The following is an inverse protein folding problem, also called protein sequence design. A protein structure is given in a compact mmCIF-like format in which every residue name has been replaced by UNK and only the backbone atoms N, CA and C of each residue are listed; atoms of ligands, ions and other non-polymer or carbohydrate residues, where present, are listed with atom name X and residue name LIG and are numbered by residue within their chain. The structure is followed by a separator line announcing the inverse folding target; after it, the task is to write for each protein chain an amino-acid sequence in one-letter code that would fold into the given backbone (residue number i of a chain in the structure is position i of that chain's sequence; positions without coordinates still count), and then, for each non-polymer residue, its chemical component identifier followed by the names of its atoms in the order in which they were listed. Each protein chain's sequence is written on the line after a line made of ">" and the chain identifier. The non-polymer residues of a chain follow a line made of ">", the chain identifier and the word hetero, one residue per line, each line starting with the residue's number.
data_IF_631954381991
#
_entry.id   IF_631954381991
#
_cell.length_a   1.000
_cell.length_b   1.000
_cell.length_c   1.000
_cell.angle_alpha   90.00
_cell.angle_beta   90.00
_cell.angle_gamma   90.00
#
_symmetry.space_group_name_H-M   'P 1'
#
loop_
_entity.id
_entity.type
_entity.pdbx_description
1 polymer ?
#
# COMPACT_ATOMS: atom_id res chain seq x y z
N UNK A 1 6.10 8.74 0.90
CA UNK A 1 5.58 7.80 1.62
C UNK A 1 6.63 6.62 1.24
N UNK A 2 6.61 5.83 2.21
CA UNK A 2 7.08 4.43 2.32
C UNK A 2 6.70 3.52 1.28
N UNK A 3 7.51 2.95 0.16
CA UNK A 3 7.50 2.74 -1.12
C UNK A 3 6.63 1.28 -0.53
N UNK A 4 5.47 0.59 -1.33
CA UNK A 4 5.48 -0.71 -1.23
C UNK A 4 5.73 -1.72 -1.32
N UNK A 5 6.04 -3.14 -1.33
CA UNK A 5 6.85 -4.20 -1.87
C UNK A 5 6.66 -5.07 -2.79
N UNK A 6 7.25 -5.25 -3.28
CA UNK A 6 7.25 -6.89 -4.71
C UNK A 6 7.08 -8.28 -4.28
N UNK A 7 5.95 -8.39 -3.90
CA UNK A 7 5.49 -9.95 -3.61
C UNK A 7 6.29 -10.93 -4.53
N UNK A 8 6.89 -11.86 -4.12
CA UNK A 8 7.58 -12.75 -5.40
C UNK A 8 7.68 -14.39 -4.88
N UNK A 9 7.49 -14.94 -5.81
CA UNK A 9 7.77 -16.52 -5.97
C UNK A 9 9.12 -16.78 -4.55
N UNK A 10 8.99 -17.48 -3.90
CA UNK A 10 10.52 -17.54 -2.78
C UNK A 10 11.44 -18.13 -3.48
N UNK A 11 11.36 -18.58 -4.77
CA UNK A 11 12.70 -18.86 -5.69
C UNK A 11 13.33 -17.51 -6.29
N UNK A 12 12.45 -16.83 -6.88
CA UNK A 12 12.67 -15.64 -7.33
C UNK A 12 13.16 -14.20 -6.55
N UNK A 13 12.93 -14.46 -5.11
CA UNK A 13 13.28 -13.45 -3.84
C UNK A 13 15.09 -12.90 -3.95
N UNK A 14 15.61 -13.81 -4.23
CA UNK A 14 17.44 -13.65 -4.58
C UNK A 14 17.22 -12.97 -5.64
N UNK A 15 17.19 -13.34 -6.72
CA UNK A 15 17.16 -12.97 -8.11
C UNK A 15 16.46 -11.48 -8.68
N UNK A 16 15.51 -11.13 -7.88
CA UNK A 16 15.00 -10.02 -8.06
C UNK A 16 15.88 -8.85 -7.75
N UNK A 17 16.32 -7.76 -8.06
CA UNK A 17 17.03 -6.73 -7.87
C UNK A 17 15.78 -6.01 -8.82
N UNK A 18 15.11 -4.76 -7.15
CA UNK A 18 14.03 -4.27 -7.36
C UNK A 18 15.10 -2.97 -6.02
N UNK A 19 14.65 -1.59 -6.57
CA UNK A 19 14.67 -0.47 -5.76
C UNK A 19 13.92 -0.75 -4.64
N UNK A 20 12.38 -1.47 -4.41
CA UNK A 20 11.71 -1.62 -3.39
C UNK A 20 12.06 -3.39 -2.83
N UNK A 21 11.63 -3.03 -1.46
CA UNK A 21 12.08 -4.43 -0.70
C UNK A 21 11.01 -5.84 -1.24
N UNK A 22 11.56 -6.59 -1.58
CA UNK A 22 11.10 -7.81 -2.21
C UNK A 22 11.06 -9.09 -0.64
N UNK A 23 9.39 -9.56 -1.14
CA UNK A 23 8.76 -10.94 0.03
C UNK A 23 7.93 -11.57 -0.86
N UNK A 24 8.25 -12.51 0.41
CA UNK A 24 7.81 -14.23 -0.47
C UNK A 24 6.43 -14.31 -0.51
N UNK A 25 5.87 -14.66 -1.43
CA UNK A 25 4.78 -14.73 -1.85
C UNK A 25 3.46 -15.20 -0.38
N UNK A 26 4.36 -16.39 0.65
CA UNK A 26 3.90 -17.02 1.88
C UNK A 26 3.95 -16.19 3.08
N UNK A 27 5.10 -14.81 3.07
CA UNK A 27 5.01 -14.10 3.87
C UNK A 27 4.28 -12.80 3.84
N UNK A 28 3.61 -12.56 3.43
CA UNK A 28 2.36 -11.46 2.82
C UNK A 28 0.85 -11.80 2.49
N UNK A 29 -0.14 -10.80 3.18
CA UNK A 29 -1.68 -10.37 3.08
C UNK A 29 -1.94 -10.01 1.90
N UNK A 30 -1.00 -9.36 0.96
CA UNK A 30 -0.68 -8.17 0.19
C UNK A 30 -1.58 -6.82 0.44
N UNK A 31 -1.49 -6.56 1.63
CA UNK A 31 -1.99 -5.38 1.67
C UNK A 31 -0.80 -3.91 1.71
N UNK A 32 0.48 -4.70 1.89
CA UNK A 32 1.56 -3.97 1.93
C UNK A 32 2.70 -4.41 0.35
N UNK A 33 1.85 -4.76 -0.74
CA UNK A 33 2.42 -5.06 -1.97
C UNK A 33 2.02 -3.88 -2.97
N UNK A 34 2.87 -3.55 -3.77
CA UNK A 34 2.15 -2.76 -5.55
C UNK A 34 2.32 -3.56 -6.71
N UNK A 35 3.43 -5.22 -6.53
CA UNK A 35 3.44 -5.61 -7.75
C UNK A 35 3.98 -7.38 -7.29
N UNK A 36 3.40 -8.20 -7.99
CA UNK A 36 3.24 -9.79 -7.61
C UNK A 36 4.33 -10.17 -8.81
N UNK A 37 5.44 -11.09 -8.77
CA UNK A 37 6.01 -11.71 -9.62
C UNK A 37 6.07 -13.44 -9.51
N UNK A 38 5.36 -13.85 -10.16
CA UNK A 38 5.27 -15.45 -10.16
C UNK A 38 5.59 -16.54 -10.82
N UNK A 39 5.89 -17.86 -10.72
CA UNK A 39 6.40 -18.94 -11.21
C UNK A 39 5.53 -19.39 -12.53
N UNK A 40 5.79 -19.98 -13.42
CA UNK A 40 4.38 -20.69 -13.85
C UNK A 40 4.55 -22.22 -13.25
N UNK A 41 4.83 -22.30 -12.33
CA UNK A 41 4.34 -23.46 -11.03
C UNK A 41 3.54 -22.66 -10.19
N UNK A 42 3.83 -21.09 -9.67
CA UNK A 42 2.78 -20.70 -8.96
C UNK A 42 1.53 -20.41 -9.99
N UNK A 43 1.55 -19.87 -10.87
CA UNK A 43 0.24 -19.53 -12.13
C UNK A 43 -0.57 -20.87 -11.78
N UNK A 44 -0.32 -22.44 -11.66
CA UNK A 44 -1.02 -23.80 -11.52
C UNK A 44 -1.54 -23.99 -10.06
N UNK A 45 -0.53 -23.68 -9.24
CA UNK A 45 -1.08 -23.60 -7.59
C UNK A 45 -2.38 -23.05 -7.25
N UNK A 46 -2.69 -22.11 -7.93
CA UNK A 46 -4.41 -20.87 -7.65
C UNK A 46 -3.95 -19.76 -7.20
N UNK A 47 -2.35 -19.26 -6.63
CA UNK A 47 -2.50 -18.04 -6.46
C UNK A 47 -3.25 -17.00 -7.15
N UNK A 48 -3.89 -17.33 -8.39
CA UNK A 48 -4.12 -16.16 -9.51
C UNK A 48 -5.29 -15.92 -8.60
N UNK A 49 -5.88 -17.15 -8.58
CA UNK A 49 -7.76 -17.23 -8.30
C UNK A 49 -7.42 -16.85 -6.89
N UNK A 50 -6.10 -16.47 -6.04
CA UNK A 50 -6.05 -16.13 -4.75
C UNK A 50 -6.21 -14.21 -4.52
N UNK A 51 -5.01 -14.05 -5.33
CA UNK A 51 -5.13 -12.68 -6.13
C UNK A 51 -6.34 -11.97 -6.39
N UNK A 52 -7.10 -12.58 -7.27
CA UNK A 52 -8.44 -12.31 -7.32
C UNK A 52 -9.39 -12.24 -6.56
N UNK A 53 -8.92 -12.70 -5.71
CA UNK A 53 -10.46 -12.70 -4.63
C UNK A 53 -9.99 -11.79 -3.64
N UNK A 54 -8.29 -10.98 -3.50
CA UNK A 54 -8.80 -10.13 -2.20
C UNK A 54 -9.44 -8.71 -3.02
N UNK A 55 -9.28 -8.87 -4.51
CA UNK A 55 -9.93 -7.68 -4.90
C UNK A 55 -9.14 -6.17 -5.14
N UNK A 56 -8.25 -6.69 -4.70
CA UNK A 56 -6.62 -5.39 -4.91
C UNK A 56 -6.76 -5.39 -5.98
N UNK A 57 -6.54 -5.93 -6.79
CA UNK A 57 -6.00 -5.59 -8.61
C UNK A 57 -4.57 -5.34 -8.30
N UNK A 58 -3.95 -6.02 -8.26
CA UNK A 58 -2.25 -6.05 -8.09
C UNK A 58 -2.06 -6.37 -8.94
N UNK A 59 -1.00 -6.21 -9.90
CA UNK A 59 -0.38 -6.22 -11.28
C UNK A 59 0.35 -7.29 -11.00
N UNK A 60 0.79 -8.83 -12.05
CA UNK A 60 0.63 -9.68 -11.81
C UNK A 60 1.87 -9.68 -12.85
N UNK A 61 3.12 -10.43 -12.82
CA UNK A 61 3.81 -10.84 -13.45
C UNK A 61 4.18 -11.92 -13.52
N UNK A 62 4.17 -13.08 -14.65
CA UNK A 62 5.10 -13.98 -14.54
C UNK A 62 6.45 -14.25 -15.33
N UNK A 63 7.39 -14.58 -14.10
CA UNK A 63 8.75 -15.19 -14.96
C UNK A 63 8.91 -16.40 -15.28
N UNK A 64 9.75 -15.85 -16.67
CA UNK A 64 9.50 -17.60 -17.29
C UNK A 64 11.07 -16.70 -18.38
N UNK A 65 11.98 -18.09 -18.37
CA UNK A 65 13.18 -17.70 -19.76
C UNK A 65 12.66 -18.17 -21.04
N UNK A 66 11.83 -18.97 -21.21
CA UNK A 66 11.01 -19.08 -22.35
C UNK A 66 9.95 -18.32 -22.16
N UNK A 67 9.31 -18.13 -23.73
CA UNK A 67 8.20 -17.63 -24.33
C UNK A 67 7.23 -18.62 -23.87
N UNK A 68 6.28 -17.68 -23.07
CA UNK A 68 5.06 -18.58 -22.33
C UNK A 68 3.26 -17.84 -22.85
N UNK A 69 2.94 -18.52 -23.15
CA UNK A 69 1.52 -17.74 -23.58
C UNK A 69 1.03 -17.13 -22.42
N UNK A 70 0.64 -16.02 -22.34
CA UNK A 70 0.17 -14.91 -21.10
C UNK A 70 -1.14 -16.06 -20.53
N UNK A 71 -1.07 -16.16 -19.36
CA UNK A 71 -2.25 -16.47 -18.79
C UNK A 71 -3.17 -15.55 -18.03
N UNK A 72 -4.60 -16.07 -18.11
CA UNK A 72 -5.70 -15.05 -17.56
C UNK A 72 -5.23 -14.80 -16.49
N UNK A 73 -5.30 -13.30 -16.27
CA UNK A 73 -5.00 -12.61 -15.29
C UNK A 73 -3.48 -12.35 -14.71
N UNK A 74 -2.30 -12.59 -15.57
CA UNK A 74 -1.20 -11.76 -15.79
C UNK A 74 -0.92 -10.93 -16.21
N UNK A 75 -0.62 -9.87 -15.95
CA UNK A 75 -0.06 -8.38 -16.52
C UNK A 75 0.84 -8.82 -17.60
N UNK A 76 1.64 -9.53 -17.53
CA UNK A 76 2.90 -9.32 -18.58
C UNK A 76 4.10 -10.86 -18.16
N UNK A 77 4.21 -11.33 -19.04
CA UNK A 77 5.76 -12.29 -19.02
C UNK A 77 6.91 -11.52 -19.22
N UNK A 78 7.68 -11.50 -17.64
CA UNK A 78 9.37 -11.20 -17.86
C UNK A 78 10.19 -12.39 -17.86
N UNK A 79 11.51 -12.36 -18.89
CA UNK A 79 12.46 -13.19 -18.75
C UNK A 79 13.71 -12.63 -17.86
N UNK A 80 13.57 -10.93 -17.40
CA UNK A 80 14.87 -10.94 -16.57
C UNK A 80 15.94 -9.65 -17.61
N UNK A 81 15.24 -9.38 -18.32
CA UNK A 81 15.39 -8.16 -19.29
C UNK A 81 15.28 -7.02 -18.53
N UNK A 82 16.65 -6.04 -18.19
CA UNK A 82 16.57 -4.71 -17.81
C UNK A 82 15.22 -3.97 -17.66
N UNK A 83 14.76 -3.88 -19.46
CA UNK A 83 13.86 -3.30 -19.71
C UNK A 83 12.38 -3.76 -18.86
N UNK A 84 12.14 -4.94 -18.78
CA UNK A 84 11.06 -5.83 -17.96
C UNK A 84 10.50 -5.15 -16.64
N UNK A 85 12.09 -4.95 -15.97
CA UNK A 85 12.19 -4.52 -14.62
C UNK A 85 11.67 -2.99 -14.75
N UNK A 86 12.11 -2.26 -15.35
CA UNK A 86 11.53 -0.96 -15.10
C UNK A 86 9.80 -1.10 -15.65
N UNK A 87 9.28 -1.87 -16.52
CA UNK A 87 7.93 -2.20 -16.96
C UNK A 87 7.08 -2.34 -15.01
N UNK A 88 7.61 -3.70 -14.71
CA UNK A 88 7.62 -4.05 -13.44
C UNK A 88 7.41 -2.89 -12.30
N UNK A 89 8.37 -1.89 -12.33
CA UNK A 89 8.76 -0.80 -11.40
C UNK A 89 7.15 0.35 -11.49
N UNK A 90 6.98 0.68 -13.16
CA UNK A 90 6.14 1.78 -13.71
C UNK A 90 4.70 1.02 -13.05
N UNK A 91 4.73 -0.17 -13.75
CA UNK A 91 3.25 -0.84 -12.62
C UNK A 91 3.28 -0.42 -10.96
N UNK A 92 4.23 -1.01 -10.99
CA UNK A 92 4.03 -0.94 -9.13
C UNK A 92 3.68 1.02 -8.38
N UNK A 93 4.37 0.93 -9.17
CA UNK A 93 4.08 3.13 -8.98
C UNK A 93 3.05 3.63 -9.60
N UNK A 94 2.55 3.57 -10.55
CA UNK A 94 0.87 3.19 -11.22
C UNK A 94 -0.11 2.59 -9.85
N UNK A 95 0.10 1.46 -9.26
CA UNK A 95 -0.79 1.16 -8.42
C UNK A 95 -0.79 1.68 -7.26
N UNK A 96 0.07 2.10 -6.41
CA UNK A 96 0.56 2.82 -5.56
C UNK A 96 -0.32 4.51 -6.05
N UNK A 97 -0.16 5.20 -6.91
CA UNK A 97 -0.85 6.45 -7.31
C UNK A 97 -2.10 6.02 -7.54
N UNK A 98 -2.78 5.05 -7.73
CA UNK A 98 -4.40 4.68 -8.30
C UNK A 98 -4.63 4.01 -7.08
N UNK A 99 -4.24 3.85 -5.62
CA UNK A 99 -4.79 3.10 -4.37
C UNK A 99 -5.07 4.70 -3.66
N UNK A 100 -4.69 5.11 -4.07
CA UNK A 100 -4.84 6.44 -3.33
C UNK A 100 -5.88 7.90 -3.55
N UNK A 101 -7.26 7.90 -3.05
CA UNK A 101 -8.16 9.03 -3.34
C UNK A 101 -7.32 10.32 -3.60
N UNK A 102 -7.58 10.95 -4.48
CA UNK A 102 -7.57 12.17 -5.13
C UNK A 102 -6.92 13.45 -3.80
N UNK A 103 -7.58 13.28 -3.19
CA UNK A 103 -7.00 14.45 -1.24
C UNK A 103 -6.10 13.86 -0.85
N UNK A 104 -5.44 12.70 -0.49
CA UNK A 104 -4.63 11.70 0.09
C UNK A 104 -3.54 12.84 0.16
N UNK A 105 -2.49 12.89 -0.42
CA UNK A 105 -1.48 13.60 -0.59
C UNK A 105 -1.59 15.06 -0.64
N UNK A 106 -2.57 15.82 -0.88
CA UNK A 106 -2.92 17.29 -0.32
C UNK A 106 -2.85 17.22 0.97
N UNK A 107 -3.72 16.20 1.86
CA UNK A 107 -3.77 16.02 3.35
C UNK A 107 -2.08 15.53 3.67
N UNK A 108 -1.77 14.64 3.47
CA UNK A 108 -0.35 13.81 3.53
C UNK A 108 0.77 15.11 3.77
N UNK A 109 0.66 16.05 2.44
CA UNK A 109 1.64 17.36 2.34
C UNK A 109 1.09 18.44 3.28
N UNK A 110 0.28 18.65 3.74
CA UNK A 110 -0.26 19.50 4.62
C UNK A 110 0.29 19.51 6.29
N UNK A 111 -0.48 18.02 6.97
CA UNK A 111 0.39 17.46 7.63
C UNK A 111 2.14 17.43 8.20
N UNK A 112 2.64 17.23 6.96
CA UNK A 112 4.13 17.21 7.12
C UNK A 112 4.52 18.72 6.86
N UNK A 113 4.04 19.80 6.59
CA UNK A 113 4.37 21.13 6.97
C UNK A 113 3.57 21.38 8.14
N UNK A 114 3.46 20.51 9.56
CA UNK A 114 3.42 20.85 10.51
C UNK A 114 1.69 21.40 11.01
N UNK A 115 0.94 21.51 10.15
CA UNK A 115 -0.33 21.45 9.83
C UNK A 115 -1.23 20.59 11.33
N UNK A 116 -1.49 20.64 12.02
CA UNK A 116 -2.09 19.24 12.82
C UNK A 116 -3.42 20.05 13.13
N UNK A 117 -4.02 21.49 13.08
CA UNK A 117 -4.99 22.03 13.55
C UNK A 117 -6.15 21.57 12.46
N UNK A 118 -6.96 20.72 12.86
CA UNK A 118 -8.05 21.09 11.75
C UNK A 118 -9.24 21.48 11.78
N UNK A 119 -9.24 23.18 11.14
CA UNK A 119 -9.98 24.15 11.05
C UNK A 119 -11.52 24.07 11.30
N UNK A 120 -11.84 23.00 11.01
CA UNK A 120 -13.51 22.52 11.25
C UNK A 120 -13.24 21.70 12.46
N UNK A 121 -13.52 21.92 13.83
CA UNK A 121 -14.16 21.97 14.69
C UNK A 121 -14.82 23.09 14.62
N UNK A 122 -15.77 23.03 14.60
CA UNK A 122 -16.26 24.15 14.94
C UNK A 122 -16.39 24.76 16.26
N UNK A 123 -15.91 26.25 16.66
CA UNK A 123 -15.10 26.55 17.81
C UNK A 123 -16.08 26.75 19.02
N UNK A 124 -17.59 26.49 18.36
CA UNK A 124 -18.53 26.65 18.72
C UNK A 124 -18.77 25.30 19.71
N UNK A 125 -18.30 23.68 18.74
CA UNK A 125 -18.26 22.34 19.58
C UNK A 125 -16.94 22.59 20.51
N UNK A 126 -16.20 23.27 20.09
CA UNK A 126 -14.88 22.73 21.21
C UNK A 126 -15.57 24.11 22.49
N UNK A 127 -16.10 24.70 22.31
CA UNK A 127 -16.90 26.07 23.58
C UNK A 127 -17.50 25.03 24.30
N UNK A 128 -18.45 24.24 23.68
CA UNK A 128 -19.62 23.31 24.03
C UNK A 128 -19.13 22.58 25.07
N UNK A 129 -18.47 21.40 24.45
CA UNK A 129 -17.11 20.75 25.24
C UNK A 129 -16.22 21.12 26.11
N UNK A 130 -15.92 22.44 26.47
CA UNK A 130 -15.37 23.55 27.24
C UNK A 130 -16.31 23.39 28.72
N UNK A 131 -17.55 23.72 27.98
CA UNK A 131 -18.52 24.11 28.89
C UNK A 131 -19.30 22.51 29.87
N UNK A 132 -18.71 21.48 29.00
CA UNK A 132 -19.04 20.21 29.95
C UNK A 132 -17.78 19.96 30.86
N UNK A 133 -16.46 19.99 30.00
CA UNK A 133 -15.32 19.45 30.86
C UNK A 133 -14.61 20.41 30.92
N UNK A 134 -14.68 22.09 32.14
CA UNK A 134 -13.65 23.34 32.17
C UNK A 134 -12.46 22.59 31.91
N UNK A 135 -11.36 21.67 32.77
CA UNK A 135 -10.59 21.33 32.85
C UNK A 135 -9.60 20.47 31.71
N UNK A 136 -10.57 20.07 31.16
CA UNK A 136 -10.22 19.24 29.81
C UNK A 136 -9.19 20.18 28.78
N UNK A 137 -8.35 19.35 28.61
CA UNK A 137 -6.90 19.52 27.23
C UNK A 137 -7.46 18.97 26.28
N UNK A 138 -7.99 19.78 25.36
CA UNK A 138 -9.04 19.12 24.10
C UNK A 138 -7.39 18.97 22.93
N UNK A 139 -6.46 17.82 22.86
CA UNK A 139 -5.81 17.80 21.92
C UNK A 139 -6.31 16.97 21.01
N UNK A 140 -6.11 17.15 19.73
CA UNK A 140 -6.91 16.14 18.56
C UNK A 140 -5.40 15.62 18.35
N UNK A 141 -4.60 14.71 18.78
CA UNK A 141 -3.42 13.99 18.39
C UNK A 141 -3.52 12.96 16.96
N UNK A 142 -3.68 13.20 15.69
CA UNK A 142 -3.17 12.58 14.78
C UNK A 142 -2.00 11.76 14.52
N UNK A 143 -1.57 11.11 16.00
CA UNK A 143 -0.46 9.98 15.56
C UNK A 143 -0.64 8.78 14.87
N UNK A 144 0.71 8.93 13.87
CA UNK A 144 0.86 8.15 12.77
C UNK A 144 0.44 6.61 12.58
N UNK A 145 -0.15 6.34 13.61
CA UNK A 145 -0.41 4.63 13.79
C UNK A 145 -1.44 4.10 14.44
N UNK A 146 -2.62 4.70 14.63
CA UNK A 146 -3.77 4.40 15.70
C UNK A 146 -4.75 5.41 15.24
N UNK A 147 -6.55 5.15 14.80
CA UNK A 147 -7.32 5.55 15.02
C UNK A 147 -7.64 5.26 16.11
N UNK A 148 -6.99 6.51 17.32
CA UNK A 148 -7.35 6.10 18.78
C UNK A 148 -8.67 7.07 18.78
N UNK A 149 -10.01 6.65 19.50
CA UNK A 149 -10.67 7.74 19.85
C UNK A 149 -10.72 8.93 20.67
N UNK A 150 -11.35 9.74 20.67
CA UNK A 150 -10.83 11.32 21.00
C UNK A 150 -10.67 10.37 22.79
N UNK A 151 -9.58 11.11 23.38
CA UNK A 151 -9.31 10.58 24.66
C UNK A 151 -9.14 11.71 25.59
N UNK A 152 -10.20 11.80 25.74
CA UNK A 152 -10.11 12.88 27.63
C UNK A 152 -9.09 12.26 28.18
N UNK A 153 -8.20 13.28 28.37
CA UNK A 153 -7.37 12.81 29.51
C UNK A 153 -8.03 13.91 30.52
N UNK A 154 -7.79 13.27 31.64
CA UNK A 154 -8.10 14.55 33.55
C UNK A 154 -7.14 13.95 34.01
N UNK A 155 -6.59 14.93 34.37
CA UNK A 155 -5.33 15.41 35.48
C UNK A 155 -6.21 15.49 36.62
#
# INVERSE_FOLDING_TARGET
>A
MKSMNIAASSELVSRLSSHRRVVALGDTDFTDVAAVVITAADSRSGILALLKRTGFHLPVFLYSEHAVELPAGVTAVINGNEQQWLELESAACQYEENLLPPFYDTLTQYVEMGNSTFACLDINMVRFLKSILPDAIFTISLVRTSFAPICVTLT
#
